data_IF_291699778046
#
_entry.id   IF_291699778046
#
_cell.length_a   1.000
_cell.length_b   1.000
_cell.length_c   1.000
_cell.angle_alpha   90.00
_cell.angle_beta   90.00
_cell.angle_gamma   90.00
#
_symmetry.space_group_name_H-M   'P 1'
#
loop_
_entity.id
_entity.type
_entity.pdbx_description
1 polymer ?
#
# COMPACT_ATOMS: atom_id res chain seq x y z
N UNK A 1 10.79 16.01 -17.25
CA UNK A 1 9.78 15.79 -16.36
C UNK A 1 9.90 14.77 -15.54
N UNK A 2 10.35 13.27 -16.62
CA UNK A 2 10.80 12.28 -15.49
C UNK A 2 12.01 12.31 -14.79
N UNK A 3 12.89 12.92 -14.65
CA UNK A 3 14.20 13.49 -14.02
C UNK A 3 13.41 13.53 -12.28
N UNK A 4 12.16 14.85 -12.35
CA UNK A 4 11.83 15.33 -11.01
C UNK A 4 10.57 14.34 -10.78
N UNK A 5 9.80 13.71 -11.46
CA UNK A 5 9.04 12.17 -11.18
C UNK A 5 9.71 10.76 -10.50
N UNK A 6 10.88 10.98 -11.06
CA UNK A 6 12.03 9.97 -10.36
C UNK A 6 12.31 10.32 -9.41
N UNK A 7 12.75 11.51 -8.74
CA UNK A 7 13.21 11.88 -7.56
C UNK A 7 12.13 12.01 -6.56
N UNK A 8 10.66 12.34 -6.77
CA UNK A 8 10.01 12.49 -5.98
C UNK A 8 9.03 11.28 -5.55
N UNK A 9 9.24 9.92 -6.58
CA UNK A 9 9.22 8.56 -6.09
C UNK A 9 10.33 7.92 -5.53
N UNK A 10 11.51 8.16 -5.43
CA UNK A 10 12.46 7.65 -4.82
C UNK A 10 12.87 8.03 -3.56
N UNK A 11 12.33 9.47 -2.99
CA UNK A 11 11.91 10.17 -2.22
C UNK A 11 10.72 9.75 -1.10
N UNK A 12 9.99 9.27 -1.82
CA UNK A 12 8.62 8.40 -1.54
C UNK A 12 8.56 7.02 -0.91
N UNK A 13 9.90 6.67 -1.63
CA UNK A 13 9.82 4.83 -1.21
C UNK A 13 11.05 4.79 -0.24
N UNK A 14 11.90 5.94 0.07
CA UNK A 14 12.75 6.40 1.24
C UNK A 14 12.11 6.65 2.33
N UNK A 15 10.88 7.12 2.10
CA UNK A 15 9.85 7.69 3.60
C UNK A 15 9.30 5.98 4.36
N UNK A 16 9.75 5.11 3.69
CA UNK A 16 8.80 3.82 4.00
C UNK A 16 9.99 2.61 3.67
N UNK A 17 10.33 1.99 4.98
CA UNK A 17 11.98 1.79 4.69
C UNK A 17 11.43 -0.12 4.82
N UNK A 18 10.24 -0.48 5.31
CA UNK A 18 9.76 -1.71 5.44
C UNK A 18 8.65 -1.94 4.25
N UNK A 19 8.70 -2.54 3.25
CA UNK A 19 7.67 -3.22 2.29
C UNK A 19 7.19 -4.25 2.13
N UNK A 20 6.50 -4.85 2.34
CA UNK A 20 6.01 -6.34 2.45
C UNK A 20 5.44 -6.91 0.92
N UNK A 21 5.47 -7.73 -0.08
CA UNK A 21 4.90 -7.74 -0.86
C UNK A 21 4.33 -9.25 -0.49
N UNK A 22 3.10 -9.41 -0.92
CA UNK A 22 2.13 -10.62 -0.61
C UNK A 22 2.36 -11.65 -1.96
N UNK A 23 2.92 -12.63 -1.94
CA UNK A 23 2.57 -13.34 -3.07
C UNK A 23 2.19 -14.87 -3.57
N UNK A 24 1.67 -15.59 -4.13
CA UNK A 24 0.90 -16.81 -4.32
C UNK A 24 -0.44 -17.08 -5.13
N UNK A 25 -0.43 -17.92 -5.29
CA UNK A 25 -1.95 -18.56 -6.04
C UNK A 25 -3.48 -17.86 -5.28
N UNK A 26 -3.28 -18.70 -4.14
CA UNK A 26 -4.32 -18.48 -3.16
C UNK A 26 -3.88 -17.52 -1.91
N UNK A 27 -5.03 -17.28 -0.85
CA UNK A 27 -4.54 -16.68 0.40
C UNK A 27 -4.23 -15.59 0.46
N UNK A 28 -3.66 -14.68 -0.49
CA UNK A 28 -3.43 -13.55 -0.80
C UNK A 28 -3.73 -12.45 -0.04
N UNK A 29 -5.11 -11.96 -0.08
CA UNK A 29 -5.53 -11.19 0.88
C UNK A 29 -6.12 -11.25 1.45
N UNK A 30 -6.11 -12.62 2.23
CA UNK A 30 -6.74 -12.92 4.01
C UNK A 30 -4.91 -12.43 4.50
N UNK A 31 -4.20 -13.01 3.81
CA UNK A 31 -2.84 -13.08 4.97
C UNK A 31 -2.24 -11.11 4.57
N UNK A 32 -2.73 -10.65 3.77
CA UNK A 32 -2.46 -9.25 3.84
C UNK A 32 -3.36 -8.79 4.69
N UNK A 33 -4.41 -8.91 5.24
CA UNK A 33 -5.16 -8.37 6.12
C UNK A 33 -4.93 -8.75 7.69
N UNK A 34 -4.68 -9.72 7.61
CA UNK A 34 -3.41 -10.31 9.24
C UNK A 34 -2.78 -9.92 9.02
N UNK A 35 -1.67 -9.62 8.42
CA UNK A 35 -0.55 -9.08 8.27
C UNK A 35 -0.78 -7.53 8.89
N UNK A 36 -1.23 -6.62 8.39
CA UNK A 36 -1.84 -5.28 8.49
C UNK A 36 -2.39 -5.23 10.18
N UNK A 37 -3.12 -6.65 10.40
CA UNK A 37 -3.83 -6.28 11.69
C UNK A 37 -2.55 -6.36 12.39
N UNK A 38 -1.96 -7.65 12.31
CA UNK A 38 -0.87 -7.79 13.60
C UNK A 38 0.42 -6.48 13.54
N UNK A 39 0.53 -5.63 12.34
CA UNK A 39 1.56 -5.07 12.36
C UNK A 39 1.16 -3.84 13.07
N UNK A 40 -0.21 -3.19 12.71
CA UNK A 40 -0.86 -1.96 13.62
C UNK A 40 -1.18 -2.81 15.41
N UNK A 41 -1.63 -3.82 15.81
CA UNK A 41 -1.10 -4.40 16.79
C UNK A 41 0.20 -4.00 17.86
N UNK A 42 1.29 -4.37 16.60
CA UNK A 42 2.64 -3.63 17.40
C UNK A 42 3.09 -2.35 17.15
N UNK A 43 2.21 -1.45 17.06
CA UNK A 43 1.92 0.00 17.07
C UNK A 43 2.50 0.66 15.79
N UNK A 44 2.25 -0.42 14.78
CA UNK A 44 3.13 0.37 13.43
C UNK A 44 1.63 1.08 12.57
N UNK A 45 2.03 2.05 11.64
CA UNK A 45 1.56 2.81 11.32
C UNK A 45 1.43 2.07 9.90
N UNK A 46 0.45 1.22 9.66
CA UNK A 46 0.22 0.62 8.50
C UNK A 46 -0.31 0.65 7.06
N UNK A 47 -0.01 0.99 5.97
CA UNK A 47 -0.96 1.19 4.69
C UNK A 47 -0.88 -0.14 3.49
N UNK A 48 -2.03 -1.16 4.25
CA UNK A 48 -1.79 -2.40 3.17
C UNK A 48 -3.06 -2.03 1.89
N UNK A 49 -2.71 -2.87 0.75
CA UNK A 49 -3.10 -2.67 -0.54
C UNK A 49 -3.76 -4.21 -0.87
N UNK A 50 -5.32 -4.68 -0.74
CA UNK A 50 -5.86 -6.02 -1.53
C UNK A 50 -6.24 -5.79 -2.90
N UNK A 51 -5.81 -6.71 -3.67
CA UNK A 51 -6.24 -6.73 -5.25
C UNK A 51 -7.48 -7.88 -5.48
N UNK A 52 -8.06 -8.57 -4.58
CA UNK A 52 -8.67 -9.71 -4.57
C UNK A 52 -10.26 -9.02 -5.43
N UNK A 53 -11.20 -9.48 -4.92
CA UNK A 53 -13.01 -9.28 -5.57
C UNK A 53 -13.21 -7.88 -5.29
N UNK A 54 -12.67 -7.60 -3.90
CA UNK A 54 -12.96 -5.73 -3.35
C UNK A 54 -11.51 -5.72 -3.31
N UNK A 55 -10.85 -5.31 -3.99
CA UNK A 55 -9.65 -3.97 -4.24
C UNK A 55 -9.70 -3.05 -3.16
N UNK A 56 -9.17 -3.12 -2.30
CA UNK A 56 -9.16 -1.70 -0.95
C UNK A 56 -7.66 -1.60 -0.60
N UNK A 57 -8.16 -0.21 -0.11
CA UNK A 57 -6.76 0.34 0.88
C UNK A 57 -7.00 0.16 2.96
N UNK A 58 -6.42 -0.60 3.37
CA UNK A 58 -6.19 -0.92 4.82
C UNK A 58 -5.92 0.64 5.02
N UNK A 59 -6.23 1.69 5.63
CA UNK A 59 -5.53 2.93 6.26
C UNK A 59 -4.87 2.64 7.86
N UNK A 60 -3.42 3.55 8.04
CA UNK A 60 -3.16 3.27 9.54
C UNK A 60 -4.41 3.71 10.61
N UNK A 61 -5.68 4.22 10.57
CA UNK A 61 -6.93 4.12 11.20
C UNK A 61 -7.63 2.62 11.37
N UNK A 62 -6.94 1.90 10.71
CA UNK A 62 -7.92 0.51 10.38
C UNK A 62 -9.01 0.79 9.80
N UNK A 63 -9.57 1.82 8.98
CA UNK A 63 -10.46 1.66 7.84
C UNK A 63 -10.41 1.22 6.40
N UNK A 64 -10.97 1.10 6.04
CA UNK A 64 -11.17 0.21 4.81
C UNK A 64 -11.62 1.44 3.56
N UNK A 65 -10.45 2.05 2.86
CA UNK A 65 -11.35 2.75 1.36
C UNK A 65 -11.31 1.62 0.29
N UNK A 66 -12.29 1.67 -0.60
CA UNK A 66 -12.38 1.02 -1.55
C UNK A 66 -11.05 1.28 -2.93
N UNK A 67 -10.84 0.64 -4.16
CA UNK A 67 -10.08 0.91 -4.59
C UNK A 67 -11.00 1.48 -6.13
N UNK A 68 -11.47 2.70 -6.22
CA UNK A 68 -12.56 3.11 -7.63
C UNK A 68 -11.70 2.79 -8.39
N UNK A 69 -11.63 1.71 -9.73
CA UNK A 69 -10.92 1.87 -11.37
C UNK A 69 -11.65 2.15 -11.94
N UNK A 70 -11.23 3.50 -13.20
CA UNK A 70 -12.01 3.71 -14.56
C UNK A 70 -11.58 2.37 -15.07
N UNK A 71 -10.50 2.22 -15.08
CA UNK A 71 -9.50 1.14 -16.24
C UNK A 71 -9.20 0.04 -15.85
N UNK A 72 -8.16 -0.85 -16.20
CA UNK A 72 -7.29 -1.84 -16.03
C UNK A 72 -6.53 -1.15 -14.92
N UNK A 73 -6.06 -2.47 -13.91
CA UNK A 73 -5.07 -2.03 -12.71
C UNK A 73 -3.49 -1.39 -13.63
N UNK A 74 -2.80 -0.41 -12.95
CA UNK A 74 -2.32 0.02 -13.64
C UNK A 74 -0.38 0.16 -12.80
N UNK A 75 0.40 0.01 -12.99
CA UNK A 75 2.00 0.91 -12.45
C UNK A 75 1.39 1.90 -11.20
N UNK A 76 0.88 3.04 -12.53
CA UNK A 76 0.89 4.31 -11.50
C UNK A 76 -0.28 3.57 -10.50
N UNK A 77 -1.19 3.02 -9.77
CA UNK A 77 -1.62 2.41 -9.09
C UNK A 77 -0.71 2.84 -7.84
N UNK A 78 0.48 1.59 -7.61
CA UNK A 78 1.77 1.20 -7.09
C UNK A 78 2.19 2.51 -7.13
N UNK A 79 2.52 3.24 -7.71
CA UNK A 79 3.25 4.54 -7.88
C UNK A 79 2.23 5.59 -6.55
N UNK A 80 1.45 5.47 -6.81
CA UNK A 80 0.21 6.41 -5.86
C UNK A 80 0.22 5.83 -4.70
N UNK A 81 0.36 4.65 -4.62
CA UNK A 81 0.79 4.07 -3.10
C UNK A 81 1.80 4.59 -2.69
N UNK A 82 2.72 3.95 -2.70
CA UNK A 82 3.87 4.84 -2.34
C UNK A 82 3.90 6.16 -1.77
N UNK A 83 3.54 7.21 -2.44
CA UNK A 83 3.10 8.58 -2.26
C UNK A 83 1.90 8.81 -1.25
N UNK A 84 1.02 8.04 -1.06
CA UNK A 84 0.45 7.86 0.24
C UNK A 84 0.65 7.63 1.37
N UNK A 85 1.57 6.17 1.07
CA UNK A 85 2.23 5.65 2.28
C UNK A 85 3.16 6.95 3.44
N UNK A 86 3.78 8.03 1.90
CA UNK A 86 4.48 8.81 2.35
C UNK A 86 3.99 9.61 2.90
N UNK A 87 2.54 10.05 2.44
CA UNK A 87 2.11 11.19 3.30
C UNK A 87 1.31 10.83 4.55
N UNK A 88 1.35 9.36 4.48
CA UNK A 88 0.44 8.93 5.62
C UNK A 88 1.17 9.00 7.30
N UNK A 89 2.80 8.81 6.63
CA UNK A 89 3.48 8.58 7.65
C UNK A 89 3.84 6.77 7.73
N UNK A 90 3.06 6.31 6.95
CA UNK A 90 3.28 4.83 7.40
C UNK A 90 4.34 3.67 7.31
N UNK A 91 4.84 3.05 8.55
CA UNK A 91 5.76 2.54 8.83
C UNK A 91 6.44 1.06 7.97
N UNK A 92 4.97 0.56 7.03
CA UNK A 92 4.45 0.05 6.29
C UNK A 92 3.86 -0.48 5.31
#
# INVERSE_FOLDING_TARGET
ALTAERLRLDRARASVLLRIAVTGTRGKTTVTRLLASVLREDGRRVLAKTTGSRPGLILPDGTVEEIRRRGPPSILEQKKLVHRAARLGADV
#
